data_IF_467343207133
#
_entry.id   IF_467343207133
#
_cell.length_a   1.000
_cell.length_b   1.000
_cell.length_c   1.000
_cell.angle_alpha   90.00
_cell.angle_beta   90.00
_cell.angle_gamma   90.00
#
_symmetry.space_group_name_H-M   'P 1'
#
loop_
_entity.id
_entity.type
_entity.pdbx_description
1 polymer ?
#
# COMPACT_ATOMS: atom_id res chain seq x y z
N UNK A 1 2.93 17.60 10.21
CA UNK A 1 2.24 16.38 9.90
C UNK A 1 2.98 15.74 8.69
N UNK A 2 3.37 14.57 8.69
CA UNK A 2 4.69 13.99 8.18
C UNK A 2 3.98 13.41 6.58
N UNK A 3 3.98 13.97 5.17
CA UNK A 3 3.56 13.42 4.29
C UNK A 3 4.07 12.37 3.92
N UNK A 4 5.51 12.01 4.04
CA UNK A 4 6.06 10.55 4.38
C UNK A 4 5.94 9.30 4.50
N UNK A 5 5.29 9.87 5.88
CA UNK A 5 4.11 8.45 6.42
C UNK A 5 3.48 7.16 5.42
N UNK A 6 2.66 7.65 4.58
CA UNK A 6 1.85 6.69 4.09
C UNK A 6 3.11 6.53 2.75
N UNK A 7 4.33 6.98 2.76
CA UNK A 7 5.42 6.30 1.59
C UNK A 7 5.65 5.35 1.86
N UNK A 8 6.25 5.71 3.63
CA UNK A 8 7.16 4.72 4.27
C UNK A 8 6.27 3.27 4.47
N UNK A 9 4.88 3.75 5.02
CA UNK A 9 4.18 2.27 4.72
C UNK A 9 4.23 1.69 3.49
N UNK A 10 3.81 2.26 2.46
CA UNK A 10 3.84 1.47 1.50
C UNK A 10 5.04 0.79 0.86
N UNK A 11 6.39 1.95 1.52
CA UNK A 11 7.32 0.79 0.85
C UNK A 11 7.61 -0.65 1.81
N UNK A 12 7.49 -0.25 3.06
CA UNK A 12 7.65 -1.39 4.12
C UNK A 12 6.66 -2.38 3.70
N UNK A 13 5.26 -2.19 3.52
CA UNK A 13 4.26 -3.34 2.40
C UNK A 13 4.69 -3.46 1.16
N UNK A 14 5.66 -2.98 0.59
CA UNK A 14 6.52 -3.65 -1.23
C UNK A 14 8.04 -4.45 -0.27
N UNK A 15 8.04 -4.09 0.37
CA UNK A 15 9.33 -5.09 1.12
C UNK A 15 8.53 -6.31 1.55
N UNK A 16 7.41 -6.59 2.72
CA UNK A 16 7.46 -7.73 2.93
C UNK A 16 6.48 -8.31 1.78
N UNK A 17 6.25 -7.81 0.73
CA UNK A 17 5.11 -8.09 -0.62
C UNK A 17 6.46 -9.04 -1.07
N UNK A 18 7.90 -8.50 -0.99
CA UNK A 18 8.86 -8.98 -1.85
C UNK A 18 9.27 -10.00 -0.96
N UNK A 19 9.30 -10.24 -0.12
CA UNK A 19 9.89 -11.50 1.13
C UNK A 19 8.21 -12.58 0.93
N UNK A 20 7.59 -12.55 0.23
CA UNK A 20 6.23 -13.60 0.33
C UNK A 20 5.24 -13.25 1.35
N UNK A 21 5.43 -11.98 2.45
CA UNK A 21 4.79 -12.38 3.54
C UNK A 21 3.49 -11.12 3.48
N UNK A 22 2.55 -11.65 2.40
CA UNK A 22 1.63 -11.32 2.07
C UNK A 22 0.59 -10.43 3.05
N UNK A 23 0.22 -11.71 4.02
CA UNK A 23 -0.11 -11.41 5.29
C UNK A 23 -0.11 -9.93 5.61
N UNK A 24 1.65 -10.19 6.07
CA UNK A 24 1.97 -8.96 6.96
C UNK A 24 1.96 -7.38 6.17
N UNK A 25 2.10 -7.94 4.65
CA UNK A 25 1.97 -6.64 3.66
C UNK A 25 0.55 -5.65 3.41
N UNK A 26 -0.13 -6.64 3.23
CA UNK A 26 -1.91 -6.26 3.12
C UNK A 26 -1.97 -4.95 4.33
N UNK A 27 -2.27 -5.28 5.62
CA UNK A 27 -2.96 -4.25 6.46
C UNK A 27 -1.64 -2.83 6.54
N UNK A 28 -0.62 -3.22 6.05
CA UNK A 28 0.09 -1.74 6.04
C UNK A 28 0.27 -1.07 4.55
N UNK A 29 -0.10 -2.15 3.30
CA UNK A 29 -0.65 -1.26 2.01
C UNK A 29 -2.04 -0.21 2.61
N UNK A 30 -3.12 -0.97 3.43
CA UNK A 30 -4.42 -0.64 3.31
C UNK A 30 -4.12 0.92 4.03
N UNK A 31 -3.39 0.82 5.44
CA UNK A 31 -2.96 1.89 6.18
C UNK A 31 -2.19 3.22 5.39
N UNK A 32 -1.46 2.63 4.49
CA UNK A 32 -1.16 3.50 3.43
C UNK A 32 -1.89 4.54 2.53
N UNK A 33 -2.65 3.32 2.08
CA UNK A 33 -3.74 3.82 1.36
C UNK A 33 -5.04 4.49 2.10
N UNK A 34 -5.15 4.21 3.12
CA UNK A 34 -6.25 5.56 4.30
C UNK A 34 -5.74 6.86 4.56
N UNK A 35 -4.32 6.87 4.70
CA UNK A 35 -4.08 8.02 4.89
C UNK A 35 -3.86 8.51 3.52
N UNK A 36 -3.41 7.94 2.59
CA UNK A 36 -3.14 8.98 1.13
C UNK A 36 -4.66 9.77 0.99
N UNK A 37 -5.46 8.87 0.82
CA UNK A 37 -6.71 9.03 0.62
C UNK A 37 -7.29 10.80 1.50
N UNK A 38 -7.44 9.81 2.62
CA UNK A 38 -7.22 11.75 4.16
C UNK A 38 -6.58 12.88 3.45
N UNK A 39 -5.16 12.85 3.03
CA UNK A 39 -4.23 13.66 3.00
C UNK A 39 -4.45 14.13 1.47
N UNK A 40 -4.76 13.46 0.49
CA UNK A 40 -4.19 13.94 -0.58
C UNK A 40 -5.34 13.40 -1.67
N UNK A 41 -6.29 12.53 -1.02
CA UNK A 41 -7.45 12.43 -2.07
C UNK A 41 -7.09 11.31 -2.44
N UNK A 42 -8.68 10.80 -3.50
CA UNK A 42 -8.70 9.49 -4.08
C UNK A 42 -7.79 9.50 -5.64
N UNK A 43 -7.78 10.75 -6.08
CA UNK A 43 -7.07 11.18 -7.08
C UNK A 43 -6.12 11.36 -7.67
N UNK A 44 -5.15 11.41 -6.44
CA UNK A 44 -3.93 12.05 -6.42
C UNK A 44 -2.63 10.75 -6.60
N UNK A 45 -2.15 10.89 -7.62
CA UNK A 45 -0.84 9.96 -8.21
C UNK A 45 -0.28 8.66 -6.94
N UNK A 46 0.05 9.64 -6.16
CA UNK A 46 0.54 8.71 -4.70
C UNK A 46 -0.76 7.37 -4.24
N UNK A 47 -2.16 8.13 -4.29
CA UNK A 47 -2.50 7.62 -3.70
C UNK A 47 -3.38 6.02 -4.75
N UNK A 48 -3.33 6.59 -5.96
CA UNK A 48 -3.65 5.56 -7.15
C UNK A 48 -2.50 4.55 -6.89
N UNK A 49 -1.47 5.28 -7.04
CA UNK A 49 -0.19 4.15 -6.42
C UNK A 49 0.00 3.03 -5.46
N UNK A 50 -0.74 3.52 -4.45
CA UNK A 50 -0.87 2.55 -3.08
C UNK A 50 -2.01 1.44 -3.65
N UNK A 51 -3.28 2.33 -4.10
CA UNK A 51 -4.36 1.18 -4.78
C UNK A 51 -3.82 0.35 -5.25
N UNK A 52 -2.87 0.51 -6.70
CA UNK A 52 -2.46 -0.63 -7.65
C UNK A 52 -1.36 -1.85 -6.98
N UNK A 53 -1.01 -0.84 -6.11
CA UNK A 53 0.56 -2.00 -5.38
C UNK A 53 -0.66 -3.06 -4.39
N UNK A 54 -1.70 -2.30 -3.67
CA UNK A 54 -2.53 -3.74 -2.78
C UNK A 54 -3.21 -4.56 -3.52
N UNK A 55 -3.98 -3.97 -4.88
CA UNK A 55 -4.69 -4.78 -5.72
C UNK A 55 -3.65 -5.96 -6.23
N UNK A 56 -2.28 -5.43 -6.73
CA UNK A 56 -1.62 -6.74 -7.38
C UNK A 56 -1.16 -7.14 -6.41
N UNK A 57 -0.72 -7.20 -5.11
CA UNK A 57 -0.63 -7.83 -3.78
C UNK A 57 -1.59 -9.34 -3.53
N UNK A 58 -3.33 -8.50 -3.57
CA UNK A 58 -3.90 -9.46 -3.58
C UNK A 58 -4.22 -10.70 -4.96
N UNK A 59 -3.78 -9.72 -6.11
CA UNK A 59 -3.71 -10.93 -7.26
C UNK A 59 -3.22 -12.20 -6.92
N UNK A 60 -1.73 -11.47 -6.17
CA UNK A 60 -0.65 -12.70 -5.89
C UNK A 60 -1.07 -13.64 -4.87
N UNK A 61 -1.86 -12.77 -3.94
CA UNK A 61 -2.49 -13.79 -3.26
C UNK A 61 -3.32 -14.72 -3.48
N UNK A 62 -4.46 -14.65 -4.46
CA UNK A 62 -5.10 -15.15 -5.15
C UNK A 62 -5.20 -16.32 -6.19
N UNK A 63 -3.93 -16.11 -6.48
CA UNK A 63 -3.14 -16.74 -7.77
C UNK A 63 -1.70 -17.35 -7.93
N UNK A 64 -1.24 -18.26 -7.00
CA UNK A 64 -0.22 -18.38 -6.16
C UNK A 64 0.73 -19.46 -7.19
#
# INVERSE_FOLDING_TARGET
>A
YHPHVAESLNNLANLYRSMGCYDQAEPIYVQALEIAERKLGSNHPKTVTYRDNLERLRDIRNNP
#
